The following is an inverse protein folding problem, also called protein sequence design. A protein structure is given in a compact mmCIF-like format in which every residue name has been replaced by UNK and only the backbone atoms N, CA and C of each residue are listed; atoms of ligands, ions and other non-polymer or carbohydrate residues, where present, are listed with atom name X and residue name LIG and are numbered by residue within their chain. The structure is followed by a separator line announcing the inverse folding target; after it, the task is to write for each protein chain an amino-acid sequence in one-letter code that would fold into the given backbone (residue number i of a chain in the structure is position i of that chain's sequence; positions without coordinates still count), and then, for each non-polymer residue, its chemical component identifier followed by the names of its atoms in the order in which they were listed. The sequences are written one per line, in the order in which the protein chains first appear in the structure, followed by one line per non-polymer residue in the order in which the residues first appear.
data_IF_860452778587
#
_entry.id   IF_860452778587
#
_cell.length_a   1.000
_cell.length_b   1.000
_cell.length_c   1.000
_cell.angle_alpha   90.00
_cell.angle_beta   90.00
_cell.angle_gamma   90.00
#
_symmetry.space_group_name_H-M   'P 1'
#
loop_
_entity.id
_entity.type
_entity.pdbx_description
1 polymer ?
#
# COMPACT_ATOMS: atom_id res chain seq x y z
N UNK A 1 -11.50 -8.79 17.60
CA UNK A 1 -10.61 -9.20 16.54
C UNK A 1 -10.49 -7.42 15.73
N UNK A 2 -9.43 -7.04 15.76
CA UNK A 2 -9.96 -5.47 15.45
C UNK A 2 -9.65 -5.49 13.91
N UNK A 3 -10.78 -5.00 13.26
CA UNK A 3 -10.22 -4.34 12.29
C UNK A 3 -9.53 -3.71 11.45
N UNK A 4 -8.31 -4.06 11.10
CA UNK A 4 -7.38 -3.42 10.94
C UNK A 4 -7.45 -3.05 9.41
N UNK A 5 -8.25 -1.63 9.70
CA UNK A 5 -8.41 -1.07 8.17
C UNK A 5 -7.42 -0.41 7.13
N UNK A 6 -6.03 -0.18 8.17
CA UNK A 6 -4.51 0.10 7.13
C UNK A 6 -3.53 -0.52 7.77
N UNK A 7 -2.83 -0.93 6.44
CA UNK A 7 -1.59 -1.36 6.37
C UNK A 7 -0.42 -0.68 6.11
N UNK A 8 0.44 -1.30 6.30
CA UNK A 8 1.90 -0.13 5.83
C UNK A 8 1.94 -0.27 4.47
N UNK A 9 2.32 1.00 3.84
CA UNK A 9 2.07 1.55 2.29
C UNK A 9 0.95 1.36 1.65
N UNK A 10 -0.32 1.88 2.67
CA UNK A 10 -1.22 2.77 2.39
C UNK A 10 -1.20 3.61 2.02
N UNK A 11 -1.51 5.00 1.27
CA UNK A 11 -2.03 6.15 1.29
C UNK A 11 -3.16 6.37 1.72
N UNK A 12 -2.81 7.85 2.57
CA UNK A 12 -3.97 8.12 3.63
C UNK A 12 -4.13 9.77 3.41
N UNK A 13 -4.81 10.05 3.64
CA UNK A 13 -5.47 11.93 3.73
C UNK A 13 -5.25 12.36 5.12
N UNK A 14 -4.81 13.33 5.99
CA UNK A 14 -4.42 13.53 7.08
C UNK A 14 -4.91 14.55 7.39
N UNK A 15 -5.11 15.18 9.13
CA UNK A 15 -5.11 16.54 9.52
C UNK A 15 -3.87 16.93 10.42
N UNK A 16 -2.86 17.77 9.81
CA UNK A 16 -2.47 18.61 10.91
C UNK A 16 -2.72 19.58 11.37
N UNK A 17 -3.15 19.78 12.60
CA UNK A 17 -3.90 21.02 12.75
C UNK A 17 -5.24 21.01 12.72
N UNK A 18 -6.10 22.32 12.40
CA UNK A 18 -7.40 23.17 12.51
C UNK A 18 -7.86 22.32 11.00
N UNK A 19 -6.95 23.41 9.88
CA UNK A 19 -7.63 23.11 8.86
C UNK A 19 -6.51 22.78 7.81
N UNK A 20 -5.50 22.18 8.07
CA UNK A 20 -4.54 21.70 7.16
C UNK A 20 -4.54 20.22 7.19
N UNK A 21 -4.73 20.01 5.58
CA UNK A 21 -4.87 18.19 5.28
C UNK A 21 -3.62 18.17 4.12
N UNK A 22 -2.64 16.77 5.25
CA UNK A 22 -1.57 16.17 3.82
C UNK A 22 -1.89 14.96 3.57
N UNK A 23 -1.49 14.42 2.53
CA UNK A 23 -1.36 13.38 1.99
C UNK A 23 -0.02 12.93 1.93
N UNK A 24 0.40 11.25 2.77
CA UNK A 24 1.20 10.59 2.66
C UNK A 24 0.81 9.50 2.84
N UNK A 25 2.01 8.25 2.95
CA UNK A 25 2.48 6.74 3.16
C UNK A 25 2.29 6.27 4.70
N UNK A 26 1.89 5.39 5.41
CA UNK A 26 2.12 4.71 6.54
C UNK A 26 2.98 4.09 6.12
N UNK A 27 4.07 4.56 7.38
CA UNK A 27 5.53 3.38 7.00
C UNK A 27 5.47 2.38 8.61
N UNK A 28 4.43 2.52 9.46
CA UNK A 28 4.16 1.95 10.62
C UNK A 28 2.90 2.17 11.45
N UNK A 29 2.23 0.98 11.61
CA UNK A 29 1.41 0.94 12.64
C UNK A 29 2.01 0.48 13.64
N UNK A 30 1.47 1.31 15.23
CA UNK A 30 1.38 0.76 16.36
C UNK A 30 -0.35 0.70 17.16
N UNK A 31 -0.27 -0.68 17.81
CA UNK A 31 -1.52 -0.87 17.15
C UNK A 31 -1.49 -1.09 19.08
N UNK A 32 -2.17 0.19 20.34
CA UNK A 32 -2.89 0.22 21.56
C UNK A 32 -3.97 -0.97 21.76
N UNK A 33 -4.82 -1.01 23.35
CA UNK A 33 -6.21 -1.88 23.44
C UNK A 33 -6.58 -0.53 23.01
N UNK A 34 -6.58 0.79 23.10
CA UNK A 34 -7.37 1.93 23.03
C UNK A 34 -6.97 3.32 22.00
N UNK A 35 -6.16 3.16 20.84
CA UNK A 35 -5.48 3.71 19.66
C UNK A 35 -4.86 2.96 19.12
N UNK A 36 -5.39 3.40 17.94
CA UNK A 36 -4.43 2.88 16.15
C UNK A 36 -3.50 4.39 16.13
N UNK A 37 -1.99 3.76 16.61
CA UNK A 37 -1.32 4.81 15.97
C UNK A 37 -0.20 5.00 14.63
N UNK A 38 -0.14 5.75 13.45
CA UNK A 38 -0.19 5.62 12.46
C UNK A 38 0.96 6.78 12.24
N UNK A 39 2.33 6.06 11.80
CA UNK A 39 3.95 6.98 11.42
C UNK A 39 3.45 7.22 9.69
N UNK A 40 3.33 8.28 9.83
CA UNK A 40 3.33 8.47 8.00
C UNK A 40 4.15 9.36 7.50
N UNK A 41 5.20 8.91 6.66
CA UNK A 41 6.00 10.28 5.83
C UNK A 41 5.06 10.64 4.62
N UNK A 42 4.72 12.32 4.87
CA UNK A 42 3.71 12.85 4.04
C UNK A 42 4.92 12.95 2.77
N UNK A 43 4.17 13.55 1.94
CA UNK A 43 4.51 14.07 -0.02
C UNK A 43 5.00 15.20 0.57
N UNK A 44 4.93 15.79 1.80
CA UNK A 44 5.68 17.20 2.04
C UNK A 44 7.00 17.19 2.35
N UNK A 45 7.51 16.25 2.79
CA UNK A 45 8.84 15.89 2.85
C UNK A 45 8.82 15.65 4.81
N UNK A 46 7.68 15.47 5.31
CA UNK A 46 7.90 15.37 6.72
C UNK A 46 7.50 14.34 7.44
N UNK A 47 8.08 13.65 8.30
CA UNK A 47 7.52 12.36 8.79
C UNK A 47 6.55 13.09 10.23
N UNK A 48 5.24 12.26 10.11
CA UNK A 48 4.30 12.78 11.16
C UNK A 48 3.73 11.25 11.75
N UNK A 49 3.47 11.70 13.08
CA UNK A 49 2.52 10.16 14.34
C UNK A 49 1.62 10.74 14.16
N UNK A 50 0.60 10.26 13.61
CA UNK A 50 -0.81 10.38 13.77
C UNK A 50 -2.05 9.35 14.30
N UNK A 51 -2.45 9.80 14.88
CA UNK A 51 -3.91 9.19 15.42
C UNK A 51 -4.64 8.89 14.50
N UNK A 52 -5.36 7.52 14.42
CA UNK A 52 -6.77 6.71 13.13
C UNK A 52 -7.58 7.92 13.54
N UNK A 53 -8.17 8.78 14.09
CA UNK A 53 -9.23 9.45 14.21
C UNK A 53 -8.95 10.70 13.98
N UNK A 54 -7.72 10.85 13.08
CA UNK A 54 -7.46 12.18 12.49
C UNK A 54 -6.80 11.96 10.92
N UNK A 55 -7.32 10.83 10.48
CA UNK A 55 -8.01 10.04 8.71
C UNK A 55 -8.97 11.19 8.34
N UNK A 56 -8.84 11.20 7.68
CA UNK A 56 -10.30 11.77 6.98
C UNK A 56 -10.54 11.67 5.36
N UNK A 57 -10.07 10.20 5.43
CA UNK A 57 -10.57 9.69 3.97
C UNK A 57 -10.47 8.28 4.34
N UNK A 58 -10.45 7.01 3.80
CA UNK A 58 -10.28 5.24 3.86
C UNK A 58 -8.99 5.17 2.61
N UNK A 59 -8.28 4.32 3.24
CA UNK A 59 -6.93 4.28 2.60
C UNK A 59 -6.93 3.82 1.28
N UNK A 60 -6.80 4.55 0.23
CA UNK A 60 -6.57 4.43 -1.60
C UNK A 60 -6.05 2.98 -1.55
N UNK A 61 -7.00 2.08 -1.28
CA UNK A 61 -6.26 0.33 -2.06
C UNK A 61 -5.58 0.21 -4.14
N UNK A 62 -5.58 1.55 -4.20
CA UNK A 62 -5.84 1.32 -5.59
C UNK A 62 -4.58 1.71 -6.36
N UNK A 63 -3.56 1.48 -6.22
CA UNK A 63 -2.44 1.25 -6.81
C UNK A 63 -2.09 -0.04 -7.43
N UNK A 64 -1.67 -0.49 -6.26
CA UNK A 64 -0.88 -2.05 -6.69
C UNK A 64 -1.70 -3.05 -7.12
N UNK A 65 -2.70 -3.30 -6.17
CA UNK A 65 -3.93 -4.25 -6.23
C UNK A 65 -4.54 -4.32 -7.45
N UNK A 66 -4.64 -3.20 -8.14
CA UNK A 66 -5.38 -2.79 -9.39
C UNK A 66 -4.34 -2.94 -10.58
N UNK A 67 -3.29 -2.74 -10.09
CA UNK A 67 -2.38 -2.54 -11.43
C UNK A 67 -2.38 -4.32 -11.53
N UNK A 68 -1.66 -5.42 -9.96
CA UNK A 68 -1.37 -6.83 -10.35
C UNK A 68 -2.53 -7.30 -11.02
N UNK A 69 -4.15 -6.94 -10.37
CA UNK A 69 -5.17 -7.23 -11.13
C UNK A 69 -5.30 -7.16 -12.63
N UNK A 70 -5.06 -6.01 -13.06
CA UNK A 70 -4.54 -5.65 -14.55
C UNK A 70 -3.46 -6.57 -15.22
N UNK A 71 -2.46 -6.75 -14.64
CA UNK A 71 -1.77 -7.94 -15.27
C UNK A 71 -1.77 -9.31 -15.06
N UNK A 72 -2.66 -9.66 -13.93
CA UNK A 72 -2.98 -11.33 -14.08
C UNK A 72 -3.80 -11.58 -15.13
N UNK A 73 -5.12 -10.56 -15.33
CA UNK A 73 -6.08 -10.43 -15.97
C UNK A 73 -5.86 -10.10 -18.03
N UNK A 74 -4.84 -9.46 -17.45
CA UNK A 74 -4.40 -9.21 -19.28
C UNK A 74 -3.03 -10.52 -19.26
N UNK A 75 -3.71 -11.46 -19.86
CA UNK A 75 -2.65 -12.53 -19.82
C UNK A 75 -1.48 -12.42 -20.99
N UNK A 76 -0.71 -11.37 -20.71
CA UNK A 76 0.82 -11.97 -21.50
C UNK A 76 1.54 -12.73 -20.75
N UNK A 77 1.11 -14.11 -20.51
CA UNK A 77 2.12 -15.00 -20.40
C UNK A 77 2.17 -15.83 -22.18
N UNK A 78 3.43 -15.34 -22.66
CA UNK A 78 3.89 -15.62 -23.83
C UNK A 78 3.76 -17.42 -23.44
N UNK A 79 3.31 -17.60 -24.63
CA UNK A 79 3.53 -19.45 -24.56
C UNK A 79 4.41 -19.82 -24.25
N UNK A 80 4.37 -20.98 -22.98
CA UNK A 80 6.01 -21.57 -22.60
C UNK A 80 5.98 -22.32 -23.99
N UNK A 81 7.21 -22.32 -24.79
CA UNK A 81 7.70 -22.93 -25.94
C UNK A 81 8.37 -24.19 -24.61
N UNK A 82 7.85 -25.13 -25.17
CA UNK A 82 8.46 -26.50 -24.66
C UNK A 82 8.93 -26.85 -26.06
N UNK A 83 10.98 -26.45 -25.24
CA UNK A 83 11.69 -26.74 -26.69
C UNK A 83 12.67 -28.14 -25.84
N UNK A 84 11.66 -28.57 -25.62
CA UNK A 84 12.64 -30.48 -25.95
C UNK A 84 13.40 -30.42 -27.52
N UNK A 85 14.75 -30.05 -26.96
CA UNK A 85 15.64 -31.03 -28.00
C UNK A 85 17.13 -30.98 -27.24
N UNK A 86 16.94 -32.75 -26.94
CA UNK A 86 18.68 -33.08 -26.32
C UNK A 86 19.43 -33.10 -27.48
N UNK A 87 20.53 -32.44 -27.30
CA UNK A 87 21.42 -32.63 -28.60
C UNK A 87 22.43 -32.03 -28.12
N UNK A 88 23.60 -33.40 -27.32
CA UNK A 88 24.95 -33.06 -27.64
C UNK A 88 25.01 -34.10 -28.48
N UNK A 89 26.33 -34.00 -29.72
CA UNK A 89 27.62 -34.09 -29.44
C UNK A 89 28.30 -33.61 -30.36
N UNK A 90 29.53 -33.40 -30.57
CA UNK A 90 30.72 -33.42 -31.26
C UNK A 90 32.38 -33.03 -30.59
#
# INVERSE_FOLDING_TARGET
MANGYYSIGDIVRFKIGADEIQLGEIQFIEKDRNETILYINSFSGWAYKVSEKKIVAAPERTGLLQKLSKSYLTGDVGPYREETCVSSPS
#
